data_IF_138183781261
#
_entry.id   IF_138183781261
#
_cell.length_a   1.000
_cell.length_b   1.000
_cell.length_c   1.000
_cell.angle_alpha   90.00
_cell.angle_beta   90.00
_cell.angle_gamma   90.00
#
_symmetry.space_group_name_H-M   'P 1'
#
loop_
_entity.id
_entity.type
_entity.pdbx_description
1 polymer ?
#
# COMPACT_ATOMS: atom_id res chain seq x y z
N UNK A 1 33.53 -11.36 -21.81
CA UNK A 1 33.86 -10.97 -19.99
C UNK A 1 32.65 -10.07 -19.55
N UNK A 2 33.03 -8.97 -20.27
CA UNK A 2 32.01 -7.72 -19.88
C UNK A 2 30.38 -8.12 -19.54
N UNK A 3 29.51 -8.63 -20.62
CA UNK A 3 28.48 -8.65 -21.01
C UNK A 3 27.91 -9.75 -20.42
N UNK A 4 28.86 -11.10 -19.64
CA UNK A 4 28.28 -12.28 -18.50
C UNK A 4 28.74 -11.16 -17.01
N UNK A 5 29.14 -10.71 -17.21
CA UNK A 5 29.48 -9.81 -15.57
C UNK A 5 27.96 -8.54 -15.43
N UNK A 6 27.28 -8.11 -16.48
CA UNK A 6 26.45 -6.90 -16.06
C UNK A 6 24.99 -7.91 -16.18
N UNK A 7 25.16 -8.81 -16.93
CA UNK A 7 24.01 -9.96 -17.21
C UNK A 7 23.75 -10.57 -15.54
N UNK A 8 24.53 -11.06 -15.05
CA UNK A 8 24.54 -11.05 -13.84
C UNK A 8 23.96 -10.14 -12.66
N UNK A 9 24.81 -9.00 -12.77
CA UNK A 9 24.27 -8.09 -11.99
C UNK A 9 22.82 -7.60 -11.91
N UNK A 10 22.01 -7.65 -13.00
CA UNK A 10 21.09 -7.02 -13.64
C UNK A 10 20.14 -8.35 -12.97
N UNK A 11 20.34 -9.69 -13.50
CA UNK A 11 19.60 -10.76 -12.67
C UNK A 11 19.73 -10.59 -10.97
N UNK A 12 20.72 -10.20 -10.50
CA UNK A 12 20.94 -10.09 -9.25
C UNK A 12 19.85 -8.54 -8.28
N UNK A 13 19.92 -7.61 -8.96
CA UNK A 13 19.26 -6.41 -9.03
C UNK A 13 18.05 -7.07 -9.12
N UNK A 14 17.60 -7.93 -10.11
CA UNK A 14 16.02 -8.28 -10.44
C UNK A 14 15.56 -9.14 -9.14
N UNK A 15 16.09 -10.54 -8.44
CA UNK A 15 15.64 -10.69 -7.43
C UNK A 15 16.02 -10.33 -6.37
N UNK A 16 16.87 -8.93 -5.85
CA UNK A 16 16.58 -8.13 -4.93
C UNK A 16 14.96 -7.46 -4.87
N UNK A 17 15.25 -6.85 -6.20
CA UNK A 17 13.24 -6.10 -6.07
C UNK A 17 12.27 -6.98 -6.45
N UNK A 18 12.33 -8.18 -6.46
CA UNK A 18 11.33 -9.13 -6.59
C UNK A 18 11.01 -9.42 -4.20
N UNK A 19 12.19 -9.80 -3.87
CA UNK A 19 12.55 -10.01 -2.27
C UNK A 19 11.47 -8.82 -2.12
N UNK A 20 11.96 -7.57 -2.15
CA UNK A 20 11.57 -6.56 -1.22
C UNK A 20 10.15 -5.85 -1.94
N UNK A 21 9.70 -6.27 -2.94
CA UNK A 21 8.24 -6.28 -3.74
C UNK A 21 7.17 -7.93 -2.47
N UNK A 22 8.01 -8.69 -2.44
CA UNK A 22 7.31 -10.02 -1.30
C UNK A 22 7.82 -9.19 0.35
N UNK A 23 8.50 -8.72 0.58
CA UNK A 23 8.48 -7.35 2.12
C UNK A 23 7.40 -6.51 2.11
N UNK A 24 7.27 -6.05 0.80
CA UNK A 24 6.08 -4.34 0.59
C UNK A 24 4.91 -5.48 0.84
N UNK A 25 4.42 -6.64 -0.14
CA UNK A 25 3.09 -6.90 -0.01
C UNK A 25 2.77 -7.71 1.36
N UNK A 26 3.91 -8.07 2.69
CA UNK A 26 3.35 -8.60 3.47
C UNK A 26 3.73 -7.43 4.50
N UNK A 27 4.00 -5.85 4.19
CA UNK A 27 3.87 -5.02 5.25
C UNK A 27 2.07 -4.95 4.88
N UNK A 28 2.01 -4.68 3.48
CA UNK A 28 0.43 -4.17 3.32
C UNK A 28 -0.53 -5.09 3.70
N UNK A 29 -0.69 -6.36 3.76
CA UNK A 29 -1.44 -7.63 3.84
C UNK A 29 -1.26 -7.06 5.94
N UNK A 30 -0.75 -7.08 6.43
CA UNK A 30 0.03 -6.57 7.75
C UNK A 30 -1.26 -5.40 8.41
N UNK A 31 -0.72 -4.53 7.55
CA UNK A 31 -1.21 -3.01 7.54
C UNK A 31 -3.08 -3.05 7.73
N UNK A 32 -3.06 -3.68 6.50
CA UNK A 32 -4.71 -3.78 6.09
C UNK A 32 -5.80 -5.01 7.03
N UNK A 33 -4.76 -5.89 7.42
CA UNK A 33 -5.40 -6.68 8.45
C UNK A 33 -5.86 -6.65 9.93
N UNK A 34 -4.49 -5.83 10.40
CA UNK A 34 -4.01 -5.63 11.41
C UNK A 34 -4.92 -4.06 12.24
N UNK A 35 -4.47 -3.27 10.82
CA UNK A 35 -5.68 -1.79 10.97
C UNK A 35 -6.48 -0.90 9.94
N UNK A 36 -6.61 -2.14 9.80
CA UNK A 36 -8.04 -1.32 8.57
C UNK A 36 -7.24 -0.67 7.68
N UNK A 37 -6.23 -0.32 7.43
CA UNK A 37 -5.53 0.41 6.53
C UNK A 37 -5.37 0.07 4.89
N UNK A 38 -6.20 0.32 3.79
CA UNK A 38 -6.08 -0.13 2.62
C UNK A 38 -4.79 0.56 2.25
N UNK A 39 -3.86 0.18 1.36
CA UNK A 39 -2.77 1.02 1.31
C UNK A 39 -3.35 0.69 -0.90
N UNK A 40 -2.85 2.11 -1.29
CA UNK A 40 -3.02 2.03 -2.72
C UNK A 40 -1.55 2.41 -3.18
N UNK A 41 -1.51 2.53 -4.17
CA UNK A 41 -0.17 3.19 -5.21
C UNK A 41 -1.12 4.15 -6.33
N UNK A 42 -0.67 5.12 -6.49
CA UNK A 42 -1.82 5.81 -7.41
C UNK A 42 -2.85 5.44 -8.09
N UNK A 43 -3.80 4.87 -7.13
CA UNK A 43 -5.35 4.58 -7.12
C UNK A 43 -5.27 3.16 -7.31
N UNK A 44 -4.16 2.53 -7.37
CA UNK A 44 -4.12 0.99 -7.66
C UNK A 44 -4.02 -0.29 -6.26
N UNK A 45 -4.83 -0.29 -6.26
CA UNK A 45 -4.66 -1.41 -4.54
C UNK A 45 -3.80 -2.62 -4.34
N UNK A 46 -2.84 -2.03 -3.60
CA UNK A 46 -2.07 -2.74 -3.49
C UNK A 46 -2.02 -4.40 -2.51
N UNK A 47 -3.70 -4.48 -1.86
CA UNK A 47 -3.81 -5.96 -1.25
C UNK A 47 -3.83 -6.86 -2.54
N UNK A 48 -3.70 -8.31 -2.65
CA UNK A 48 -3.91 -9.16 -2.86
C UNK A 48 -3.01 -9.45 -4.37
N UNK A 49 -1.99 -8.15 -4.59
CA UNK A 49 -1.40 -7.90 -5.64
C UNK A 49 0.28 -8.67 -5.77
N UNK A 50 0.44 -9.47 -6.82
CA UNK A 50 1.44 -9.81 -7.09
C UNK A 50 2.58 -9.02 -7.16
N UNK A 51 3.77 -9.97 -6.56
CA UNK A 51 5.11 -8.87 -6.21
C UNK A 51 5.61 -8.04 -7.73
N UNK A 52 5.55 -9.02 -8.96
CA UNK A 52 5.51 -8.59 -9.92
C UNK A 52 4.61 -7.50 -10.52
N UNK A 53 3.69 -7.41 -10.53
CA UNK A 53 2.87 -5.76 -10.53
C UNK A 53 3.28 -5.03 -9.48
N UNK A 54 3.45 -5.34 -8.27
CA UNK A 54 4.02 -4.19 -7.67
C UNK A 54 5.07 -3.49 -7.73
N UNK A 55 5.82 -4.71 -8.71
CA UNK A 55 7.25 -3.41 -9.48
C UNK A 55 6.70 -3.11 -10.51
N UNK A 56 5.70 -3.19 -11.31
CA UNK A 56 4.93 -2.85 -12.15
C UNK A 56 4.65 -1.36 -11.94
N UNK A 57 3.69 -1.09 -10.98
CA UNK A 57 3.43 -0.05 -10.62
C UNK A 57 4.31 0.90 -10.03
N UNK A 58 5.78 0.74 -9.67
CA UNK A 58 6.67 1.45 -9.21
C UNK A 58 7.56 2.47 -10.14
N UNK A 59 7.49 1.28 -12.01
CA UNK A 59 7.89 1.66 -12.93
C UNK A 59 6.80 2.42 -13.36
N UNK A 60 5.87 2.18 -13.52
CA UNK A 60 4.10 3.43 -14.05
C UNK A 60 4.17 4.34 -13.18
N UNK A 61 4.87 4.41 -12.06
CA UNK A 61 5.36 5.61 -11.42
C UNK A 61 5.17 6.73 -12.04
N UNK A 62 6.36 6.70 -13.23
CA UNK A 62 7.24 7.72 -14.25
C UNK A 62 6.09 8.61 -14.90
N UNK A 63 5.24 7.57 -15.15
CA UNK A 63 3.59 8.58 -15.97
C UNK A 63 2.69 9.19 -15.24
N UNK A 64 2.73 9.46 -13.82
CA UNK A 64 2.07 10.10 -12.92
C UNK A 64 3.01 11.66 -12.29
N UNK A 65 4.33 11.03 -12.02
CA UNK A 65 4.70 12.25 -10.93
C UNK A 65 6.67 11.99 -11.62
N UNK A 66 6.61 11.62 -13.36
CA UNK A 66 7.78 12.02 -14.00
C UNK A 66 8.62 11.16 -13.71
N UNK A 67 8.61 10.42 -12.63
CA UNK A 67 9.67 9.97 -12.01
C UNK A 67 9.54 8.40 -11.02
N UNK A 68 10.20 7.80 -11.60
CA UNK A 68 10.20 5.91 -10.85
C UNK A 68 10.07 6.14 -9.27
N UNK A 69 9.80 5.58 -8.50
CA UNK A 69 9.17 5.37 -7.27
C UNK A 69 10.66 3.93 -6.73
N UNK A 70 11.30 4.48 -5.84
CA UNK A 70 12.16 3.47 -5.40
C UNK A 70 11.62 2.41 -4.46
N UNK A 71 11.37 0.75 -4.73
CA UNK A 71 10.67 -0.11 -4.02
C UNK A 71 11.25 0.13 -2.25
N UNK A 72 12.88 0.17 -1.99
CA UNK A 72 13.21 1.04 -0.67
C UNK A 72 12.41 1.41 0.37
N UNK A 73 12.13 2.83 -0.80
CA UNK A 73 11.67 4.02 -0.25
C UNK A 73 10.21 3.51 0.14
N UNK A 74 9.23 3.04 -0.87
CA UNK A 74 7.83 2.32 -0.48
C UNK A 74 7.95 1.51 0.83
N UNK A 75 8.99 0.84 0.78
CA UNK A 75 8.95 -0.44 2.04
C UNK A 75 9.26 0.26 3.35
N UNK A 76 10.42 1.43 3.38
CA UNK A 76 10.16 1.96 4.68
C UNK A 76 9.64 2.89 5.10
N UNK A 77 8.46 3.25 3.76
CA UNK A 77 7.20 4.22 4.38
C UNK A 77 6.48 3.47 5.34
N UNK A 78 6.30 2.35 4.31
CA UNK A 78 5.25 0.87 5.27
C UNK A 78 5.88 0.19 6.08
N UNK A 79 6.92 0.66 6.79
CA UNK A 79 7.27 -0.44 7.80
C UNK A 79 7.50 1.25 9.25
N UNK A 80 7.69 2.43 8.47
CA UNK A 80 7.21 3.51 9.24
C UNK A 80 5.80 3.95 9.41
N UNK A 81 4.93 3.24 9.22
CA UNK A 81 3.60 3.53 9.23
C UNK A 81 3.29 2.39 10.26
N UNK A 82 3.87 1.44 10.04
CA UNK A 82 3.66 0.49 11.32
C UNK A 82 3.99 0.68 12.78
N UNK A 83 4.84 1.25 12.43
CA UNK A 83 5.13 2.25 14.29
C UNK A 83 4.00 3.09 14.73
N UNK A 84 3.54 3.82 13.48
CA UNK A 84 2.26 4.41 14.01
C UNK A 84 1.05 4.16 14.83
N UNK A 85 0.19 4.59 15.54
CA UNK A 85 -0.80 4.63 15.63
C UNK A 85 -2.00 4.82 15.00
N UNK A 86 -2.02 5.03 13.48
CA UNK A 86 -2.36 5.31 12.77
C UNK A 86 -3.48 4.10 12.41
N UNK A 87 -5.41 4.13 12.35
CA UNK A 87 -5.90 3.04 12.11
C UNK A 87 -6.94 3.54 10.88
N UNK A 88 -7.70 2.73 10.25
CA UNK A 88 -8.59 3.07 9.38
C UNK A 88 -8.67 4.20 8.27
N UNK A 89 -7.49 3.68 7.90
CA UNK A 89 -7.40 5.04 6.55
C UNK A 89 -6.93 4.42 5.14
N UNK A 90 -7.37 5.09 4.27
CA UNK A 90 -7.01 5.03 2.89
C UNK A 90 -5.61 5.80 2.43
N UNK A 91 -4.70 5.07 2.16
CA UNK A 91 -3.01 5.88 1.79
C UNK A 91 -2.88 5.36 0.93
N UNK A 92 -2.45 6.66 0.17
CA UNK A 92 -1.46 6.12 -1.21
C UNK A 92 0.46 6.47 -1.06
N UNK A 93 0.66 5.20 -1.02
CA UNK A 93 1.90 5.12 -0.86
C UNK A 93 2.83 5.98 -1.76
N UNK A 94 2.39 5.81 -3.04
CA UNK A 94 2.84 5.93 -4.26
C UNK A 94 3.05 7.53 -4.18
N UNK A 95 2.12 9.11 -3.66
CA UNK A 95 2.32 9.75 -3.51
C UNK A 95 3.22 10.64 -2.31
N UNK A 96 2.66 9.77 -1.24
CA UNK A 96 3.87 10.22 -0.11
C UNK A 96 4.90 9.35 0.18
N UNK A 97 4.98 8.46 -0.53
CA UNK A 97 6.84 8.37 -0.47
C UNK A 97 7.51 9.41 -2.15
N UNK A 98 6.72 9.81 -2.44
CA UNK A 98 7.52 11.43 -3.74
C UNK A 98 7.71 11.78 -3.21
N UNK A 99 6.53 12.38 -2.10
CA UNK A 99 6.12 13.77 -1.26
C UNK A 99 7.72 13.75 -0.37
N UNK A 100 7.56 12.53 0.42
CA UNK A 100 8.77 12.21 1.08
C UNK A 100 10.23 13.04 0.70
N UNK A 101 10.64 11.68 -0.35
CA UNK A 101 11.78 12.01 -1.08
C UNK A 101 12.22 13.19 -1.80
N UNK A 102 10.94 13.68 -1.90
CA UNK A 102 11.07 15.30 -2.28
C UNK A 102 11.84 16.38 -0.67
N UNK A 103 12.33 16.00 0.29
CA UNK A 103 12.04 16.48 1.10
C UNK A 103 13.68 16.51 2.33
N UNK A 104 14.61 17.03 2.79
CA UNK A 104 15.09 16.49 3.53
C UNK A 104 14.81 15.69 5.07
N UNK A 105 13.75 15.53 5.14
CA UNK A 105 13.31 14.47 6.54
C UNK A 105 13.50 13.21 6.58
N UNK A 106 13.10 12.42 7.87
CA UNK A 106 13.19 11.18 7.86
C UNK A 106 11.92 11.04 7.46
N UNK A 107 11.42 9.17 7.63
CA UNK A 107 10.15 8.99 6.87
C UNK A 107 9.41 9.44 8.02
N UNK A 108 10.11 9.37 9.57
CA UNK A 108 9.03 9.23 10.79
C UNK A 108 8.90 11.05 10.50
N UNK A 109 9.58 11.81 10.82
CA UNK A 109 9.27 13.29 10.33
C UNK A 109 8.23 13.57 9.60
N UNK A 110 8.58 13.06 8.42
CA UNK A 110 7.29 13.56 7.29
C UNK A 110 6.08 12.93 7.62
N UNK A 111 5.49 11.74 7.96
CA UNK A 111 4.51 11.28 8.63
C UNK A 111 3.90 11.57 9.90
N UNK A 112 4.79 12.21 10.66
CA UNK A 112 4.46 13.40 12.06
C UNK A 112 3.87 14.52 11.98
N UNK A 113 4.34 15.10 10.47
CA UNK A 113 4.11 16.23 10.18
C UNK A 113 2.89 16.29 9.03
N UNK A 114 2.77 15.23 8.10
CA UNK A 114 1.42 14.95 7.27
C UNK A 114 0.38 14.63 7.82
N UNK A 115 0.66 13.83 8.21
CA UNK A 115 -0.45 12.87 8.72
C UNK A 115 -1.22 13.13 10.23
N UNK A 116 -0.99 13.88 11.04
CA UNK A 116 -1.01 14.45 11.96
C UNK A 116 -2.55 14.33 12.83
N UNK A 117 -3.32 14.09 11.48
CA UNK A 117 -5.03 14.43 11.41
C UNK A 117 -5.24 12.96 11.93
N UNK A 118 -4.52 12.13 10.98
CA UNK A 118 -4.75 10.67 11.47
C UNK A 118 -4.79 10.30 13.30
N UNK A 119 -3.96 10.53 13.83
CA UNK A 119 -3.75 10.10 15.20
C UNK A 119 -4.72 10.66 15.62
N UNK A 120 -5.89 11.50 15.32
CA UNK A 120 -6.84 11.08 16.08
C UNK A 120 -8.30 10.14 15.76
N UNK A 121 -8.07 8.94 16.81
CA UNK A 121 -8.90 7.95 17.17
C UNK A 121 -10.36 8.78 16.33
N UNK A 122 -10.78 8.15 15.53
CA UNK A 122 -12.13 7.99 14.89
C UNK A 122 -12.53 6.92 15.42
N UNK A 123 -13.55 6.43 16.27
CA UNK A 123 -13.63 5.02 16.53
C UNK A 123 -15.00 4.97 15.63
N UNK A 124 -14.83 4.13 14.49
CA UNK A 124 -15.63 3.72 13.76
C UNK A 124 -17.11 2.91 14.39
N UNK A 125 -17.99 2.92 14.48
CA UNK A 125 -19.37 2.02 15.11
C UNK A 125 -19.30 1.06 13.67
N UNK A 126 -19.56 -0.27 14.30
CA UNK A 126 -19.94 -1.22 13.00
C UNK A 126 -21.44 -1.13 12.84
N UNK A 127 -21.20 -1.25 11.47
CA UNK A 127 -23.24 -1.05 10.71
C UNK A 127 -23.76 -2.62 10.13
N UNK A 128 -24.81 -3.45 10.55
CA UNK A 128 -25.40 -3.68 10.13
C UNK A 128 -25.90 -3.65 8.75
N UNK A 129 -25.37 -4.57 7.71
CA UNK A 129 -25.89 -4.34 6.16
C UNK A 129 -27.00 -4.98 5.82
N UNK A 130 -28.45 -4.84 5.24
CA UNK A 130 -29.24 -5.45 4.82
C UNK A 130 -29.49 -5.16 3.42
N UNK A 131 -29.18 -6.16 2.54
CA UNK A 131 -28.99 -6.49 0.83
C UNK A 131 -30.22 -6.87 0.84
N UNK A 132 -31.51 -5.89 0.48
CA UNK A 132 -32.61 -6.40 -0.14
C UNK A 132 -32.32 -6.49 -1.52
N UNK A 133 -32.69 -7.77 -2.35
CA UNK A 133 -32.70 -7.94 -3.88
C UNK A 133 -30.91 -8.24 -4.11
N UNK A 134 -31.25 -9.96 -3.75
CA UNK A 134 -29.50 -10.73 -4.07
C UNK A 134 -29.47 -11.27 -5.65
N UNK A 135 -30.15 -9.95 -6.85
CA UNK A 135 -29.61 -10.43 -8.26
C UNK A 135 -27.95 -9.86 -8.67
N UNK A 136 -28.45 -9.26 -9.74
CA UNK A 136 -27.28 -9.18 -10.07
C UNK A 136 -26.23 -7.82 -9.39
N UNK A 137 -27.05 -6.87 -8.90
CA UNK A 137 -26.09 -5.69 -8.39
C UNK A 137 -25.90 -6.26 -6.95
N UNK A 138 -27.21 -6.79 -6.32
CA UNK A 138 -26.90 -7.30 -4.98
C UNK A 138 -25.80 -8.11 -4.16
N UNK A 139 -25.41 -9.19 -5.59
CA UNK A 139 -23.87 -9.63 -5.43
C UNK A 139 -22.62 -9.17 -5.80
N UNK A 140 -22.50 -8.35 -6.79
CA UNK A 140 -21.44 -7.44 -6.74
C UNK A 140 -21.57 -6.64 -5.50
N UNK A 141 -22.30 -5.63 -5.28
CA UNK A 141 -22.48 -5.09 -3.82
C UNK A 141 -21.90 -6.07 -2.68
N UNK A 142 -22.24 -7.13 -2.73
CA UNK A 142 -21.75 -8.07 -1.62
C UNK A 142 -20.60 -8.48 -2.09
N UNK A 143 -19.87 -8.28 -3.01
CA UNK A 143 -18.63 -9.00 -3.13
C UNK A 143 -17.49 -7.45 -2.75
N UNK A 144 -18.22 -6.43 -3.23
CA UNK A 144 -17.21 -5.21 -2.46
C UNK A 144 -17.17 -5.03 -1.17
N UNK A 145 -18.09 -5.30 -0.31
CA UNK A 145 -18.11 -5.29 0.56
C UNK A 145 -17.33 -6.51 1.32
N UNK A 146 -17.55 -7.45 0.81
CA UNK A 146 -16.62 -8.07 1.92
C UNK A 146 -15.03 -8.08 1.48
N UNK A 147 -14.86 -7.43 -0.10
CA UNK A 147 -13.28 -7.77 -0.35
C UNK A 147 -13.01 -6.03 0.71
N UNK A 148 -13.77 -5.47 0.82
CA UNK A 148 -13.16 -3.97 1.73
C UNK A 148 -13.15 -4.26 3.26
N UNK A 149 -13.43 -5.21 3.71
CA UNK A 149 -14.00 -5.49 4.74
C UNK A 149 -12.68 -5.91 5.99
N UNK A 150 -11.52 -6.37 5.44
CA UNK A 150 -10.03 -6.43 5.96
C UNK A 150 -10.14 -7.30 7.32
N UNK A 151 -10.26 -6.78 8.42
CA UNK A 151 -10.34 -6.96 9.75
C UNK A 151 -11.68 -7.55 10.19
N UNK A 152 -12.18 -7.50 9.06
CA UNK A 152 -13.65 -8.19 9.81
C UNK A 152 -14.71 -7.62 11.12
N UNK A 153 -14.28 -5.75 10.66
CA UNK A 153 -14.32 -4.95 12.01
C UNK A 153 -15.48 -4.16 11.56
N UNK A 154 -15.45 -3.83 10.30
CA UNK A 154 -16.14 -2.71 9.77
C UNK A 154 -18.16 -3.07 9.57
N UNK A 155 -17.91 -4.63 8.69
CA UNK A 155 -19.40 -4.42 8.53
C UNK A 155 -19.79 -5.75 9.40
N UNK A 156 -20.24 -5.86 10.95
CA UNK A 156 -20.90 -6.09 11.46
C UNK A 156 -22.31 -5.76 11.44
#
# INVERSE_FOLDING_TARGET
>A
MLSQKEYSQKVAARIRNERLAVDLSACVHELFYNRGIEIVMFRNKLIDTSASHVLELHQYAKDFVGTSINIEDSLEMLQTLKKTAIEYARLDIGRLTHDWTSTEQSCEEFIIDNMSEFFKTQKQQPRDVVLFGFGRIGRLLARELIAQEGSGKQLR
#
